data_IF_109877919258
#
_entry.id   IF_109877919258
#
_cell.length_a   1.000
_cell.length_b   1.000
_cell.length_c   1.000
_cell.angle_alpha   90.00
_cell.angle_beta   90.00
_cell.angle_gamma   90.00
#
_symmetry.space_group_name_H-M   'P 1'
#
loop_
_entity.id
_entity.type
_entity.pdbx_description
1 polymer ?
#
# COMPACT_ATOMS: atom_id res chain seq x y z
N UNK A 1 32.19 2.65 11.71
CA UNK A 1 31.85 1.87 10.82
C UNK A 1 30.21 1.80 10.54
N UNK A 2 30.19 3.29 9.83
CA UNK A 2 29.01 4.17 9.46
C UNK A 2 28.80 4.68 8.19
N UNK A 3 29.93 5.20 7.82
CA UNK A 3 29.58 5.40 6.15
C UNK A 3 29.28 4.44 4.90
N UNK A 4 29.97 3.74 5.44
CA UNK A 4 30.05 2.26 4.18
C UNK A 4 28.20 1.58 3.95
N UNK A 5 27.53 2.02 5.24
CA UNK A 5 26.14 1.22 4.85
C UNK A 5 25.01 2.56 3.86
N UNK A 6 25.96 3.55 3.57
CA UNK A 6 24.91 4.80 2.94
C UNK A 6 25.32 4.82 1.17
N UNK A 7 26.30 4.19 0.73
CA UNK A 7 26.51 4.39 -0.41
C UNK A 7 25.87 3.74 -1.84
N UNK A 8 25.30 2.35 -1.46
CA UNK A 8 24.79 1.83 -2.11
C UNK A 8 23.39 2.68 -2.55
N UNK A 9 22.37 2.33 -1.89
CA UNK A 9 21.45 2.74 -1.61
C UNK A 9 20.94 4.64 -2.58
N UNK A 10 22.03 5.60 -1.61
CA UNK A 10 22.08 6.90 -2.25
C UNK A 10 22.63 6.53 -3.90
N UNK A 11 23.33 5.90 -4.12
CA UNK A 11 23.64 5.83 -5.00
C UNK A 11 22.80 5.55 -6.53
N UNK A 12 22.36 4.48 -6.11
CA UNK A 12 20.74 3.99 -6.95
C UNK A 12 19.68 4.75 -6.75
N UNK A 13 19.04 5.19 -5.86
CA UNK A 13 18.47 6.61 -5.93
C UNK A 13 19.25 7.76 -6.41
N UNK A 14 19.84 8.27 -6.71
CA UNK A 14 20.81 9.18 -7.54
C UNK A 14 21.24 8.75 -8.80
N UNK A 15 21.48 7.71 -9.37
CA UNK A 15 20.80 7.42 -10.74
C UNK A 15 19.77 6.72 -11.13
N UNK A 16 18.75 6.59 -10.38
CA UNK A 16 17.29 6.77 -10.92
C UNK A 16 17.07 8.52 -10.81
N UNK A 17 17.19 8.88 -9.99
CA UNK A 17 17.42 10.27 -10.21
C UNK A 17 18.06 11.15 -11.81
N UNK A 18 18.65 10.68 -11.79
CA UNK A 18 19.14 10.94 -13.16
C UNK A 18 18.84 10.17 -14.35
N UNK A 19 18.56 8.74 -14.16
CA UNK A 19 17.35 8.22 -15.35
C UNK A 19 16.59 8.63 -15.32
N UNK A 20 15.71 9.84 -14.70
CA UNK A 20 14.62 10.26 -14.62
C UNK A 20 14.63 11.60 -15.33
N UNK A 21 15.98 12.18 -15.39
CA UNK A 21 16.14 13.25 -16.90
C UNK A 21 16.07 12.64 -18.52
N UNK A 22 16.31 11.40 -18.53
CA UNK A 22 16.43 10.89 -19.53
C UNK A 22 14.90 10.73 -20.35
N UNK A 23 14.07 9.84 -19.37
CA UNK A 23 12.96 9.00 -19.50
C UNK A 23 11.96 10.11 -18.52
N UNK A 24 11.55 11.35 -18.23
CA UNK A 24 10.55 11.51 -17.26
C UNK A 24 9.39 10.88 -16.91
N UNK A 25 8.95 10.30 -18.28
CA UNK A 25 8.11 10.03 -17.86
C UNK A 25 7.84 8.68 -17.40
N UNK A 26 8.58 7.71 -18.18
CA UNK A 26 8.86 6.33 -17.08
C UNK A 26 8.86 6.37 -15.92
N UNK A 27 10.38 7.11 -15.40
CA UNK A 27 10.56 7.39 -14.01
C UNK A 27 9.54 7.46 -12.91
N UNK A 28 8.72 8.49 -14.18
CA UNK A 28 7.40 9.25 -12.99
C UNK A 28 6.12 8.13 -12.58
N UNK A 29 6.10 7.59 -14.10
CA UNK A 29 4.99 6.22 -13.84
C UNK A 29 6.17 5.05 -12.86
N UNK A 30 7.19 4.75 -12.89
CA UNK A 30 7.89 3.76 -11.78
C UNK A 30 7.84 4.90 -10.42
N UNK A 31 7.81 5.76 -10.11
CA UNK A 31 8.15 6.44 -8.80
C UNK A 31 6.66 6.44 -8.37
N UNK A 32 5.59 6.27 -8.98
CA UNK A 32 3.73 6.71 -8.68
C UNK A 32 3.66 5.05 -8.56
N UNK A 33 4.51 3.83 -8.61
CA UNK A 33 3.90 2.37 -8.76
C UNK A 33 4.78 2.06 -7.15
N UNK A 34 6.22 2.79 -6.75
CA UNK A 34 6.65 2.40 -5.90
C UNK A 34 5.93 3.38 -4.91
N UNK A 35 5.12 4.76 -4.72
CA UNK A 35 4.82 5.43 -3.67
C UNK A 35 3.56 4.69 -3.48
N UNK A 36 2.76 4.08 -4.28
CA UNK A 36 1.32 3.19 -3.74
C UNK A 36 1.85 2.44 -3.45
N UNK A 37 2.55 1.41 -3.64
CA UNK A 37 3.58 0.36 -2.75
C UNK A 37 3.53 0.57 -1.45
N UNK A 38 3.85 2.01 -0.96
CA UNK A 38 4.19 2.47 0.50
C UNK A 38 2.31 2.65 1.09
N UNK A 39 1.97 3.88 0.08
CA UNK A 39 0.79 4.33 0.58
C UNK A 39 -0.42 3.54 0.99
N UNK A 40 -0.71 2.47 0.62
CA UNK A 40 -1.32 1.51 0.62
C UNK A 40 -1.36 0.57 1.99
N UNK A 41 -0.03 0.19 2.05
CA UNK A 41 -0.23 -0.31 3.57
C UNK A 41 0.00 0.33 4.52
N UNK A 42 0.57 1.55 5.11
CA UNK A 42 0.19 3.22 5.35
C UNK A 42 -1.30 3.49 5.78
N UNK A 43 -2.46 3.59 5.04
CA UNK A 43 -3.37 4.05 4.91
C UNK A 43 -4.33 2.66 5.44
N UNK A 44 -3.80 1.36 5.27
CA UNK A 44 -4.09 0.08 6.06
C UNK A 44 -3.81 -0.38 7.32
N UNK A 45 -2.65 0.44 7.58
CA UNK A 45 -2.28 0.45 9.11
C UNK A 45 -3.33 1.39 9.62
N UNK A 46 -3.30 2.50 9.03
CA UNK A 46 -4.49 3.45 9.97
C UNK A 46 -5.82 3.04 10.10
N UNK A 47 -6.54 2.06 9.16
CA UNK A 47 -7.61 1.21 8.93
C UNK A 47 -7.66 0.30 10.15
N UNK A 48 -6.46 -0.36 10.08
CA UNK A 48 -6.27 -1.87 11.33
C UNK A 48 -6.37 -0.89 12.76
N UNK A 49 -5.82 0.25 12.58
CA UNK A 49 -5.61 1.06 14.29
C UNK A 49 -7.39 1.66 14.50
N UNK A 50 -8.05 1.80 13.74
CA UNK A 50 -9.34 2.63 14.09
C UNK A 50 -9.77 1.04 13.82
N UNK A 51 -10.08 0.00 13.66
CA UNK A 51 -10.48 -1.02 13.86
C UNK A 51 -10.46 -1.44 15.47
N UNK A 52 -8.89 -1.63 15.64
CA UNK A 52 -8.46 -1.85 17.08
C UNK A 52 -8.90 -1.32 17.95
N UNK A 53 -9.42 0.42 18.00
CA UNK A 53 -10.07 1.47 18.59
C UNK A 53 -11.87 1.11 18.85
N UNK A 54 -12.15 0.41 17.96
CA UNK A 54 -13.67 0.17 18.10
C UNK A 54 -13.60 -0.96 19.20
N UNK A 55 -13.17 -1.97 18.49
CA UNK A 55 -13.31 -3.37 19.23
C UNK A 55 -12.85 -3.09 20.82
N UNK A 56 -11.66 -2.15 20.99
CA UNK A 56 -10.70 -1.99 22.10
C UNK A 56 -10.11 -3.22 22.44
N UNK A 57 -9.67 -4.40 21.84
CA UNK A 57 -9.57 -5.47 21.84
C UNK A 57 -8.41 -6.10 23.07
N UNK A 58 -7.41 -4.50 23.19
CA UNK A 58 -6.65 -4.80 24.22
C UNK A 58 -5.24 -5.84 24.08
N UNK A 59 -5.37 -6.96 23.34
CA UNK A 59 -4.58 -8.06 23.21
C UNK A 59 -2.85 -8.23 22.48
N UNK A 60 -2.70 -6.74 21.61
CA UNK A 60 -1.14 -6.82 21.37
C UNK A 60 -0.72 -5.52 20.98
N UNK A 61 -0.29 -5.12 21.76
CA UNK A 61 0.40 -3.67 22.14
C UNK A 61 1.46 -3.62 21.33
N UNK A 62 2.30 -4.58 21.05
CA UNK A 62 3.52 -4.64 19.81
C UNK A 62 3.07 -4.31 18.53
N UNK A 63 1.88 -4.91 17.91
CA UNK A 63 1.10 -4.91 17.01
C UNK A 63 1.00 -3.58 16.40
N UNK A 64 -0.18 -3.18 17.54
CA UNK A 64 -0.68 -1.29 17.81
C UNK A 64 0.63 -0.53 16.91
N UNK A 65 1.57 -1.41 17.62
CA UNK A 65 3.15 -0.05 17.82
C UNK A 65 3.71 0.07 16.68
N UNK A 66 3.69 -1.22 15.76
CA UNK A 66 3.86 -1.91 14.39
C UNK A 66 3.04 -0.60 13.39
N UNK A 67 1.96 -0.89 13.65
CA UNK A 67 0.69 -0.37 13.27
C UNK A 67 1.19 1.35 12.57
N UNK A 68 1.02 1.50 14.32
CA UNK A 68 1.50 3.33 14.28
C UNK A 68 2.65 3.93 13.84
N UNK A 69 3.80 3.22 13.49
CA UNK A 69 4.76 3.70 12.83
C UNK A 69 4.61 3.99 11.25
N UNK A 70 3.94 2.71 10.99
CA UNK A 70 3.28 2.73 9.34
C UNK A 70 2.67 3.88 9.25
N UNK A 71 1.60 4.19 10.31
CA UNK A 71 0.72 5.38 9.86
C UNK A 71 1.34 6.28 9.75
N UNK A 72 2.48 6.69 10.45
CA UNK A 72 3.38 8.15 10.60
C UNK A 72 4.05 8.24 9.52
N UNK A 73 4.27 7.22 8.47
CA UNK A 73 4.57 7.65 6.95
C UNK A 73 3.72 8.23 6.18
N UNK A 74 2.31 8.53 5.92
CA UNK A 74 1.57 8.93 5.59
C UNK A 74 1.96 10.67 5.36
N UNK A 75 2.90 11.47 6.20
CA UNK A 75 3.28 13.02 5.70
C UNK A 75 4.17 12.73 5.09
N UNK A 76 5.03 11.91 4.86
CA UNK A 76 6.09 11.52 4.18
C UNK A 76 6.04 11.47 2.98
N UNK A 77 5.04 10.26 2.67
CA UNK A 77 4.23 9.63 1.37
C UNK A 77 3.46 10.73 1.00
N UNK A 78 3.01 11.68 1.55
CA UNK A 78 2.18 13.09 0.81
C UNK A 78 3.47 14.00 -0.26
N UNK A 79 4.51 14.08 0.74
CA UNK A 79 5.57 14.89 0.01
C UNK A 79 6.27 13.93 -0.80
N UNK A 80 6.28 12.77 -0.72
CA UNK A 80 6.51 12.14 -2.15
C UNK A 80 5.49 11.78 -3.14
N UNK A 81 4.19 12.05 -3.28
CA UNK A 81 3.46 13.08 -3.82
C UNK A 81 3.57 14.06 -4.76
N UNK A 82 4.42 14.81 -4.47
CA UNK A 82 4.34 16.48 -4.82
C UNK A 82 5.04 16.31 -6.67
N UNK A 83 6.08 15.34 -7.22
CA UNK A 83 6.20 14.52 -8.10
C UNK A 83 5.29 14.62 -9.12
N UNK A 84 4.25 13.96 -8.20
CA UNK A 84 3.15 12.80 -9.37
C UNK A 84 2.18 14.33 -9.75
N UNK A 85 1.99 15.20 -8.43
CA UNK A 85 0.98 16.08 -8.92
C UNK A 85 1.96 17.19 -10.49
N UNK A 86 3.34 17.41 -9.90
CA UNK A 86 3.77 18.07 -10.86
C UNK A 86 3.93 17.72 -12.47
N UNK A 87 4.24 16.52 -12.31
CA UNK A 87 4.03 15.81 -14.04
C UNK A 87 2.85 15.09 -14.01
N UNK A 88 1.77 15.66 -13.35
CA UNK A 88 0.59 15.12 -13.59
C UNK A 88 -0.01 14.85 -15.33
N UNK A 89 0.82 15.64 -16.22
CA UNK A 89 0.49 15.90 -17.64
C UNK A 89 1.38 14.63 -18.36
N UNK A 90 2.45 14.16 -17.35
CA UNK A 90 3.23 13.29 -17.71
C UNK A 90 2.14 11.61 -17.86
N UNK A 91 1.80 11.66 -16.59
CA UNK A 91 0.93 10.52 -16.20
C UNK A 91 -0.49 10.25 -16.98
N UNK A 92 -0.77 11.08 -16.97
CA UNK A 92 -2.29 11.13 -17.10
C UNK A 92 -2.85 12.02 -18.22
N UNK A 93 -3.49 10.68 -18.64
CA UNK A 93 -4.15 11.41 -20.59
C UNK A 93 -5.36 12.49 -20.36
N UNK A 94 -5.80 12.43 -19.59
CA UNK A 94 -6.94 13.67 -19.14
C UNK A 94 -6.29 15.13 -19.47
N UNK A 95 -5.17 15.33 -18.54
CA UNK A 95 -4.47 15.80 -18.35
C UNK A 95 -4.09 17.01 -19.99
N UNK A 96 -3.82 16.21 -21.02
CA UNK A 96 -3.10 16.71 -22.34
C UNK A 96 -4.12 17.02 -23.54
N UNK A 97 -5.55 16.79 -23.04
CA UNK A 97 -6.79 17.11 -24.32
C UNK A 97 -7.33 18.61 -23.53
N UNK A 98 -6.90 19.52 -23.26
CA UNK A 98 -7.61 20.60 -23.26
C UNK A 98 -8.29 20.35 -21.55
N UNK A 99 -8.41 19.24 -20.71
CA UNK A 99 -8.56 19.23 -19.26
C UNK A 99 -10.24 19.06 -19.55
N UNK A 100 -10.48 17.79 -18.99
CA UNK A 100 -12.45 17.51 -18.89
C UNK A 100 -12.54 18.44 -17.80
N UNK A 101 -14.03 19.24 -17.94
CA UNK A 101 -14.61 19.57 -16.92
C UNK A 101 -15.01 18.70 -16.16
N UNK A 102 -15.67 18.82 -15.20
CA UNK A 102 -16.03 17.84 -13.96
C UNK A 102 -15.01 17.38 -13.27
N UNK A 103 -15.19 15.87 -13.02
CA UNK A 103 -14.72 15.00 -11.54
C UNK A 103 -12.59 15.23 -11.83
N UNK A 104 -12.61 14.87 -13.11
CA UNK A 104 -11.06 14.59 -13.14
C UNK A 104 -10.43 16.53 -13.87
N UNK A 105 -11.19 17.35 -13.79
CA UNK A 105 -10.97 19.02 -13.76
C UNK A 105 -9.25 18.72 -13.03
N UNK A 106 -8.27 19.64 -13.69
CA UNK A 106 -6.74 19.53 -12.87
C UNK A 106 -6.67 20.24 -11.89
N UNK A 107 -7.49 21.29 -11.26
CA UNK A 107 -7.53 22.12 -10.20
C UNK A 107 -8.13 21.53 -9.15
N UNK A 108 -9.04 20.74 -9.67
CA UNK A 108 -10.56 20.05 -8.65
C UNK A 108 -9.72 18.62 -8.48
N UNK A 109 -8.65 17.87 -9.02
CA UNK A 109 -7.80 16.70 -8.84
C UNK A 109 -6.60 16.70 -7.84
N UNK A 110 -6.40 18.18 -7.98
CA UNK A 110 -5.32 18.32 -7.11
C UNK A 110 -5.99 18.95 -5.79
N UNK A 111 -7.06 20.07 -5.55
CA UNK A 111 -8.02 19.92 -4.39
C UNK A 111 -8.33 18.74 -3.78
N UNK A 112 -8.51 18.07 -4.62
CA UNK A 112 -9.00 16.30 -3.73
C UNK A 112 -8.01 15.75 -3.17
N UNK A 113 -6.80 16.13 -3.76
CA UNK A 113 -5.65 15.15 -3.23
C UNK A 113 -5.21 15.70 -1.82
N UNK A 114 -5.36 16.65 -2.18
CA UNK A 114 -4.85 17.97 -0.48
C UNK A 114 -6.02 17.74 0.25
N UNK A 115 -7.09 17.09 0.25
CA UNK A 115 -8.07 17.14 0.89
C UNK A 115 -8.20 16.00 1.57
N UNK A 116 -7.56 14.53 0.69
CA UNK A 116 -7.51 13.20 1.15
C UNK A 116 -6.17 13.11 2.23
N UNK A 117 -5.10 13.92 1.41
CA UNK A 117 -3.78 14.10 2.46
C UNK A 117 -3.83 14.19 3.50
N UNK A 118 -4.53 15.60 3.57
CA UNK A 118 -5.03 16.00 5.02
C UNK A 118 -6.12 15.61 5.86
N UNK A 119 -6.84 14.73 5.29
CA UNK A 119 -8.09 13.66 5.75
C UNK A 119 -7.22 12.78 6.85
N UNK A 120 -6.26 11.87 6.09
CA UNK A 120 -5.41 10.97 6.21
C UNK A 120 -4.48 11.44 7.59
N UNK A 121 -3.71 12.72 7.29
CA UNK A 121 -3.12 13.46 8.05
C UNK A 121 -3.76 13.52 9.67
N UNK A 122 -4.66 13.92 9.71
CA UNK A 122 -6.23 14.04 10.41
C UNK A 122 -5.97 12.97 11.81
N UNK A 123 -6.56 11.91 10.77
CA UNK A 123 -7.19 10.61 11.13
C UNK A 123 -5.32 9.79 11.67
N UNK A 124 -4.69 10.17 11.06
CA UNK A 124 -3.30 9.70 11.76
C UNK A 124 -2.58 9.49 12.54
N UNK A 125 -3.31 11.28 13.28
CA UNK A 125 -2.91 11.74 14.51
C UNK A 125 -4.29 11.83 15.19
N UNK A 126 -5.30 11.06 15.30
CA UNK A 126 -6.15 11.00 15.90
C UNK A 126 -6.19 9.14 16.11
N UNK A 127 -5.70 8.51 15.61
CA UNK A 127 -6.02 6.72 15.65
C UNK A 127 -4.15 7.09 16.77
N UNK A 128 -3.32 7.80 16.61
CA UNK A 128 -2.16 7.51 16.72
C UNK A 128 -1.29 8.18 18.29
N UNK A 129 -2.58 9.26 18.56
CA UNK A 129 -2.57 10.37 20.25
C UNK A 129 -3.50 9.77 20.70
N UNK A 130 -2.97 9.17 21.46
CA UNK A 130 -4.24 8.13 22.55
C UNK A 130 -4.42 7.08 21.34
N UNK A 131 -4.95 6.38 22.28
CA UNK A 131 -6.28 5.04 21.80
C UNK A 131 -7.44 5.83 22.11
N UNK A 132 -8.54 6.08 20.87
CA UNK A 132 -9.52 6.73 20.88
C UNK A 132 -10.98 6.04 21.77
N UNK A 133 -11.27 5.82 22.25
CA UNK A 133 -12.31 5.61 23.31
C UNK A 133 -13.60 6.08 23.02
N UNK A 134 -14.33 7.14 21.97
CA UNK A 134 -15.44 7.03 21.41
C UNK A 134 -15.75 6.20 20.29
N UNK A 135 -16.53 5.58 20.35
CA UNK A 135 -16.81 3.95 19.38
C UNK A 135 -17.81 5.37 18.30
N UNK A 136 -18.51 6.12 18.48
CA UNK A 136 -18.79 7.15 17.68
C UNK A 136 -17.95 7.85 16.27
N UNK A 137 -17.22 8.71 16.84
CA UNK A 137 -15.87 9.10 16.57
C UNK A 137 -14.77 8.24 15.41
N UNK A 138 -14.37 6.91 16.01
CA UNK A 138 -14.14 5.99 15.66
C UNK A 138 -14.49 5.50 14.45
N UNK A 139 -15.94 4.96 14.55
CA UNK A 139 -17.08 4.79 12.84
C UNK A 139 -17.06 5.99 12.22
N UNK A 140 -16.89 7.17 12.95
CA UNK A 140 -17.23 8.36 11.77
C UNK A 140 -15.96 8.36 10.78
N UNK A 141 -14.40 8.07 11.73
CA UNK A 141 -13.02 8.07 10.78
C UNK A 141 -13.40 6.84 9.97
N UNK A 142 -13.59 6.03 10.41
CA UNK A 142 -13.40 4.41 9.53
C UNK A 142 -14.57 4.84 8.18
N UNK A 143 -15.19 5.71 8.22
CA UNK A 143 -16.10 5.83 7.19
C UNK A 143 -15.23 7.27 6.36
N UNK A 144 -14.73 7.98 6.77
CA UNK A 144 -14.28 8.90 6.04
C UNK A 144 -12.81 8.79 5.40
N UNK A 145 -12.48 7.37 6.20
CA UNK A 145 -11.12 6.83 5.54
C UNK A 145 -11.67 6.17 4.17
N UNK A 146 -12.56 5.22 4.15
CA UNK A 146 -12.86 4.47 3.39
C UNK A 146 -13.41 5.05 2.14
N UNK A 147 -14.10 6.40 2.31
CA UNK A 147 -14.36 6.99 1.32
C UNK A 147 -13.55 8.09 0.66
N UNK A 148 -12.53 8.13 1.59
CA UNK A 148 -10.90 9.45 0.66
C UNK A 148 -10.15 8.08 0.19
N UNK A 149 -10.06 6.95 0.60
CA UNK A 149 -9.51 5.99 0.36
C UNK A 149 -9.76 5.23 -1.34
N UNK A 150 -11.36 5.47 -1.38
CA UNK A 150 -12.04 5.29 -2.81
C UNK A 150 -11.81 6.74 -3.57
N UNK A 151 -11.80 7.55 -3.30
CA UNK A 151 -11.52 8.91 -3.89
C UNK A 151 -9.36 8.58 -4.45
N UNK A 152 -8.86 8.79 -3.37
CA UNK A 152 -7.42 8.34 -3.88
C UNK A 152 -7.45 7.24 -4.78
N UNK A 153 -7.95 5.84 -4.50
CA UNK A 153 -7.79 4.86 -5.76
C UNK A 153 -8.11 5.02 -7.23
N UNK A 154 -9.49 5.76 -7.11
CA UNK A 154 -9.89 6.89 -8.42
C UNK A 154 -9.24 7.39 -9.34
N UNK A 155 -8.84 8.20 -8.12
CA UNK A 155 -7.90 9.20 -9.03
C UNK A 155 -6.69 9.21 -9.61
N UNK A 156 -5.51 8.42 -8.26
CA UNK A 156 -4.63 8.64 -8.47
C UNK A 156 -3.64 7.30 -9.61
N UNK A 157 -4.76 5.94 -9.63
CA UNK A 157 -4.32 4.76 -9.87
C UNK A 157 -5.93 4.89 -11.41
N UNK A 158 -6.90 4.13 -10.89
CA UNK A 158 -7.41 4.02 -11.79
C UNK A 158 -8.27 5.00 -13.40
N UNK A 159 -7.87 6.31 -12.89
CA UNK A 159 -7.63 7.45 -14.04
C UNK A 159 -6.39 7.45 -14.81
N UNK A 160 -5.78 6.66 -14.48
CA UNK A 160 -4.49 6.16 -15.26
C UNK A 160 -5.18 5.56 -16.82
N UNK A 161 -6.18 5.18 -16.69
CA UNK A 161 -6.97 4.69 -17.85
C UNK A 161 -8.44 4.80 -17.69
N UNK A 162 -9.19 6.19 -18.36
CA UNK A 162 -10.15 7.01 -17.64
C UNK A 162 -11.32 5.78 -18.48
N UNK A 163 -11.14 5.11 -19.79
CA UNK A 163 -11.98 4.02 -19.80
C UNK A 163 -12.32 2.78 -19.37
N UNK A 164 -11.67 2.66 -17.93
CA UNK A 164 -11.52 1.69 -16.93
C UNK A 164 -12.21 2.41 -15.91
N UNK A 165 -14.12 1.98 -15.48
CA UNK A 165 -14.12 2.10 -14.22
C UNK A 165 -14.70 0.86 -13.53
N UNK A 166 -14.82 0.71 -12.27
CA UNK A 166 -14.41 -0.54 -11.25
C UNK A 166 -15.17 0.32 -10.22
N UNK A 167 -16.42 0.38 -9.81
CA UNK A 167 -16.64 0.35 -8.43
C UNK A 167 -16.03 -0.59 -7.17
N UNK A 168 -15.83 -1.52 -7.38
CA UNK A 168 -15.02 -2.24 -6.69
C UNK A 168 -12.80 -1.88 -6.47
N UNK A 169 -12.84 -1.32 -7.05
CA UNK A 169 -11.49 -0.99 -7.26
C UNK A 169 -11.00 -0.41 -5.76
N UNK A 170 -11.58 0.65 -5.09
CA UNK A 170 -11.17 1.98 -4.24
C UNK A 170 -11.25 0.54 -2.94
N UNK A 171 -12.27 -0.41 -2.68
CA UNK A 171 -12.63 -1.16 -1.81
C UNK A 171 -11.26 -2.43 -2.24
N UNK A 172 -11.08 -2.95 -3.27
CA UNK A 172 -9.62 -3.81 -3.74
C UNK A 172 -8.55 -3.37 -3.12
N UNK A 173 -8.17 -2.19 -3.48
CA UNK A 173 -7.31 -1.29 -3.04
C UNK A 173 -6.65 -1.28 -1.43
N UNK A 174 -8.13 -0.64 -0.79
CA UNK A 174 -7.77 -0.79 0.50
C UNK A 174 -7.86 -2.25 0.91
N UNK A 175 -8.21 -3.23 0.90
CA UNK A 175 -8.66 -4.48 1.32
C UNK A 175 -6.70 -5.01 1.14
N UNK A 176 -6.10 -4.77 0.16
CA UNK A 176 -4.99 -4.85 -0.60
C UNK A 176 -3.74 -4.11 0.74
N UNK A 177 -3.66 -2.92 0.88
CA UNK A 177 -3.35 -2.43 1.93
C UNK A 177 -3.62 -2.73 3.53
N UNK A 178 -4.95 -3.16 3.67
CA UNK A 178 -4.66 -3.75 5.04
C UNK A 178 -4.17 -5.19 5.41
N UNK A 179 -4.11 -5.83 4.19
CA UNK A 179 -3.46 -7.71 4.21
C UNK A 179 -1.83 -6.93 4.07
N UNK A 180 -1.18 -6.01 3.54
CA UNK A 180 -0.20 -5.56 3.68
C UNK A 180 0.67 -4.65 4.77
N UNK A 181 -0.34 -4.38 5.45
CA UNK A 181 -0.28 -3.47 6.49
C UNK A 181 0.06 -4.17 7.75
N UNK A 182 -0.93 -4.95 7.70
CA UNK A 182 -0.93 -6.29 8.83
C UNK A 182 0.38 -7.46 8.40
N UNK A 183 0.54 -7.67 7.22
CA UNK A 183 2.40 -8.03 7.09
C UNK A 183 3.56 -7.27 7.26
N UNK A 184 3.14 -6.24 6.84
CA UNK A 184 4.27 -5.50 7.74
C UNK A 184 4.75 -5.32 9.15
N UNK A 185 3.64 -5.10 9.64
CA UNK A 185 3.52 -5.03 10.88
C UNK A 185 3.89 -6.35 11.71
N UNK A 186 3.83 -7.25 11.15
CA UNK A 186 3.85 -8.67 12.14
C UNK A 186 5.34 -8.84 12.63
N UNK A 187 6.30 -8.85 11.51
CA UNK A 187 7.59 -8.84 12.02
C UNK A 187 8.51 -8.03 13.50
N UNK A 188 7.85 -6.57 13.19
CA UNK A 188 8.59 -5.35 14.22
C UNK A 188 7.47 -6.22 15.67
N UNK A 189 6.26 -6.91 15.16
CA UNK A 189 5.53 -7.12 16.92
C UNK A 189 6.10 -8.11 17.09
N UNK A 190 6.34 -9.21 16.46
CA UNK A 190 6.90 -10.64 16.94
C UNK A 190 8.34 -10.27 17.42
N UNK A 191 9.30 -9.24 16.69
CA UNK A 191 10.22 -8.85 17.64
C UNK A 191 10.83 -8.39 19.28
N UNK A 192 9.35 -7.35 19.48
CA UNK A 192 9.00 -6.51 20.10
C UNK A 192 8.25 -7.44 21.72
N UNK A 193 7.71 -8.57 21.33
CA UNK A 193 7.27 -9.38 22.13
C UNK A 193 7.73 -10.87 21.74
N UNK A 194 9.15 -10.94 21.96
CA UNK A 194 9.65 -12.67 21.93
C UNK A 194 8.49 -13.99 22.60
N UNK A 195 8.37 -13.39 23.47
CA UNK A 195 7.57 -14.06 25.12
C UNK A 195 5.98 -14.39 24.34
N UNK A 196 5.84 -13.86 23.58
CA UNK A 196 3.99 -13.44 23.45
C UNK A 196 3.44 -14.57 23.20
N UNK A 197 2.26 -15.54 23.40
CA UNK A 197 1.49 -16.43 23.90
C UNK A 197 1.57 -16.91 22.16
N UNK A 198 1.43 -18.38 22.37
CA UNK A 198 1.00 -19.02 21.04
C UNK A 198 -0.18 -18.73 20.57
N UNK A 199 -1.12 -18.43 21.14
CA UNK A 199 -2.59 -18.10 20.91
C UNK A 199 -2.80 -16.99 20.63
N UNK A 200 -1.42 -15.65 21.12
CA UNK A 200 -1.91 -14.54 20.38
C UNK A 200 -1.12 -14.15 19.00
N UNK A 201 0.06 -15.40 18.78
CA UNK A 201 0.72 -15.62 17.46
C UNK A 201 -0.44 -16.07 16.74
N UNK A 202 -0.95 -16.55 16.89
CA UNK A 202 -2.19 -17.89 15.98
C UNK A 202 -3.25 -16.94 15.74
N UNK A 203 -3.81 -15.98 16.51
CA UNK A 203 -4.79 -14.94 16.16
C UNK A 203 -4.16 -13.98 15.33
N UNK A 204 -2.88 -13.24 15.28
CA UNK A 204 -2.40 -12.48 13.97
C UNK A 204 -2.15 -13.61 12.85
N UNK A 205 -2.57 -14.62 12.65
CA UNK A 205 -2.22 -15.34 11.78
C UNK A 205 -3.82 -15.55 10.96
N UNK A 206 -4.62 -15.81 12.13
CA UNK A 206 -5.76 -15.89 11.73
C UNK A 206 -6.59 -14.44 10.79
N UNK A 207 -6.00 -13.58 11.14
CA UNK A 207 -6.26 -12.38 10.76
C UNK A 207 -5.67 -11.87 9.49
N UNK A 208 -4.26 -12.39 9.38
CA UNK A 208 -3.42 -12.48 7.90
C UNK A 208 -4.32 -13.14 6.98
N UNK A 209 -4.35 -14.46 7.60
CA UNK A 209 -5.48 -15.38 6.41
C UNK A 209 -6.89 -14.99 6.26
N UNK A 210 -7.88 -14.11 6.99
CA UNK A 210 -8.92 -13.57 6.74
C UNK A 210 -8.80 -12.43 5.73
N UNK A 211 -7.80 -11.50 5.57
CA UNK A 211 -6.87 -10.26 5.05
C UNK A 211 -6.89 -10.72 3.35
N UNK A 212 -6.45 -12.13 3.78
CA UNK A 212 -5.90 -12.72 2.41
C UNK A 212 -7.01 -13.63 1.58
N UNK A 213 -8.04 -14.29 2.44
CA UNK A 213 -8.92 -14.06 1.46
C UNK A 213 -9.86 -13.40 1.06
N UNK A 214 -10.40 -12.18 1.99
CA UNK A 214 -11.11 -10.48 1.82
C UNK A 214 -10.62 -10.29 0.25
N UNK A 215 -8.95 -10.10 0.12
CA UNK A 215 -8.61 -9.43 -1.25
C UNK A 215 -8.49 -10.48 -2.46
N UNK A 216 -8.08 -12.04 -2.05
CA UNK A 216 -8.44 -12.51 -2.70
C UNK A 216 -10.35 -12.41 -3.63
N UNK A 217 -11.03 -12.66 -2.68
CA UNK A 217 -12.45 -12.77 -3.07
C UNK A 217 -12.78 -11.62 -3.43
N UNK A 218 -12.05 -10.09 -3.49
CA UNK A 218 -12.46 -9.21 -4.20
C UNK A 218 -11.86 -8.97 -5.38
N UNK A 219 -10.80 -9.12 -5.43
CA UNK A 219 -9.36 -9.05 -6.89
C UNK A 219 -10.42 -10.31 -7.75
N UNK A 220 -11.10 -11.44 -7.70
CA UNK A 220 -11.68 -12.32 -8.18
C UNK A 220 -13.05 -11.55 -8.39
N UNK A 221 -13.60 -10.95 -7.81
CA UNK A 221 -15.00 -10.67 -8.29
C UNK A 221 -15.16 -9.68 -8.75
N UNK A 222 -14.01 -8.59 -9.02
CA UNK A 222 -14.16 -7.11 -10.16
C UNK A 222 -13.45 -8.14 -11.36
N UNK A 223 -12.66 -9.08 -11.87
CA UNK A 223 -12.30 -10.18 -12.75
C UNK A 223 -13.87 -10.47 -13.15
N UNK A 224 -14.66 -11.13 -12.46
CA UNK A 224 -15.57 -12.25 -12.76
C UNK A 224 -16.46 -11.25 -13.16
N UNK A 225 -16.99 -9.93 -12.91
CA UNK A 225 -17.74 -9.33 -13.03
C UNK A 225 -17.47 -8.58 -14.54
N UNK A 226 -16.28 -8.14 -14.95
CA UNK A 226 -15.46 -7.82 -16.08
C UNK A 226 -15.81 -9.00 -17.08
N UNK A 227 -15.29 -10.21 -16.83
CA UNK A 227 -15.36 -11.06 -17.85
C UNK A 227 -16.84 -11.51 -18.45
N UNK A 228 -17.39 -11.59 -17.57
CA UNK A 228 -19.21 -11.99 -17.13
C UNK A 228 -19.88 -10.95 -18.16
N UNK A 229 -19.49 -9.62 -17.69
CA UNK A 229 -20.14 -8.24 -18.35
C UNK A 229 -19.44 -7.80 -19.90
N UNK A 230 -18.27 -8.38 -20.14
CA UNK A 230 -17.55 -7.90 -21.37
C UNK A 230 -17.75 -7.00 -22.58
N UNK A 231 -17.78 -6.27 -21.24
CA UNK A 231 -18.06 -4.90 -22.12
C UNK A 231 -16.32 -4.13 -22.42
N UNK A 232 -16.40 -3.78 -24.00
CA UNK A 232 -15.18 -3.51 -24.74
C UNK A 232 -14.40 -2.93 -23.82
N UNK A 233 -14.34 -1.80 -22.92
CA UNK A 233 -13.81 -0.76 -22.20
C UNK A 233 -12.86 -1.68 -20.91
N UNK A 234 -14.17 -2.87 -20.60
CA UNK A 234 -13.85 -3.70 -19.04
C UNK A 234 -12.73 -4.95 -19.58
N UNK A 235 -13.23 -5.34 -21.16
CA UNK A 235 -12.35 -6.78 -21.38
C UNK A 235 -10.73 -5.96 -21.77
N UNK A 236 -11.09 -4.69 -22.28
CA UNK A 236 -9.50 -4.14 -23.24
C UNK A 236 -8.80 -3.89 -21.90
N UNK A 237 -8.97 -3.64 -20.39
CA UNK A 237 -7.63 -3.67 -19.12
C UNK A 237 -7.61 -4.95 -19.05
N UNK A 238 -7.92 -5.77 -18.96
CA UNK A 238 -7.67 -7.19 -18.13
C UNK A 238 -6.91 -7.97 -19.79
N UNK A 239 -7.48 -7.43 -20.84
CA UNK A 239 -6.51 -8.40 -22.26
C UNK A 239 -5.08 -8.03 -21.98
N UNK A 240 -5.17 -6.61 -22.29
CA UNK A 240 -3.83 -5.90 -22.02
C UNK A 240 -2.79 -6.16 -20.98
N UNK A 241 -3.04 -6.94 -19.54
CA UNK A 241 -2.81 -7.17 -18.41
C UNK A 241 -2.78 -8.80 -18.30
N UNK A 242 -2.92 -9.42 -19.21
CA UNK A 242 -3.48 -11.14 -19.61
C UNK A 242 -2.51 -11.39 -20.07
N UNK A 243 -1.83 -10.93 -21.20
CA UNK A 243 -0.64 -11.24 -22.12
C UNK A 243 0.73 -11.04 -21.64
N UNK A 244 1.94 -11.38 -22.05
CA UNK A 244 2.65 -11.75 -21.61
C UNK A 244 3.53 -11.57 -20.33
N UNK A 245 4.79 -10.49 -20.30
CA UNK A 245 4.89 -10.39 -18.97
C UNK A 245 4.07 -10.32 -17.82
N UNK A 246 2.65 -9.19 -18.43
CA UNK A 246 1.87 -8.93 -17.43
C UNK A 246 1.25 -10.17 -16.76
N UNK A 247 1.02 -11.19 -17.16
CA UNK A 247 0.27 -12.82 -16.87
C UNK A 247 1.04 -12.88 -15.90
N UNK A 248 2.25 -13.24 -15.87
CA UNK A 248 3.52 -13.51 -15.38
C UNK A 248 3.61 -12.95 -13.86
N UNK A 249 3.77 -11.35 -13.80
CA UNK A 249 3.37 -10.69 -12.94
C UNK A 249 1.90 -10.94 -12.06
N UNK A 250 0.92 -10.66 -12.59
CA UNK A 250 -0.48 -11.02 -12.01
C UNK A 250 -0.25 -12.24 -11.46
N UNK A 251 0.26 -13.55 -12.16
CA UNK A 251 0.49 -15.36 -11.26
C UNK A 251 1.27 -15.01 -10.44
N UNK A 252 2.41 -14.35 -10.03
CA UNK A 252 3.02 -13.61 -9.54
C UNK A 252 2.50 -13.36 -8.26
N UNK A 253 1.56 -12.27 -8.31
CA UNK A 253 0.92 -11.61 -7.52
C UNK A 253 0.03 -12.20 -6.43
N UNK A 254 -1.08 -12.78 -7.37
CA UNK A 254 -1.76 -13.59 -6.98
C UNK A 254 -1.11 -14.91 -5.69
N UNK A 255 -0.14 -15.69 -6.52
CA UNK A 255 0.45 -16.53 -5.68
C UNK A 255 1.18 -15.82 -4.26
N UNK A 256 2.04 -15.13 -4.28
CA UNK A 256 2.72 -14.52 -3.40
C UNK A 256 1.66 -13.66 -2.22
N UNK A 257 0.67 -12.96 -2.97
CA UNK A 257 0.14 -12.19 -1.51
C UNK A 257 -1.39 -13.15 -1.10
N UNK A 258 -1.77 -14.17 -2.27
CA UNK A 258 -2.96 -14.85 -1.86
C UNK A 258 -2.81 -16.11 -1.63
N UNK A 259 -2.73 -16.56 -2.70
CA UNK A 259 -2.86 -18.30 -2.96
C UNK A 259 -2.05 -19.09 -1.82
N UNK A 260 -0.93 -18.98 -2.01
CA UNK A 260 0.15 -19.19 -1.08
C UNK A 260 -0.04 -19.04 0.38
N UNK A 261 -0.25 -18.05 1.08
CA UNK A 261 -0.41 -17.77 2.23
C UNK A 261 -1.87 -18.23 2.91
N UNK A 262 -2.75 -18.53 2.24
CA UNK A 262 -4.15 -18.84 2.23
C UNK A 262 -3.89 -20.20 2.83
N UNK A 263 -3.33 -20.91 1.89
CA UNK A 263 -2.80 -22.39 1.38
C UNK A 263 -1.59 -22.97 2.76
N UNK A 264 -1.03 -21.75 3.11
CA UNK A 264 -0.22 -22.05 4.58
C UNK A 264 -0.55 -22.05 5.75
N UNK A 265 -1.65 -20.80 5.82
CA UNK A 265 -1.96 -20.64 7.40
C UNK A 265 -3.55 -21.14 7.56
N UNK A 266 -4.21 -22.26 6.43
CA UNK A 266 -4.46 -23.04 7.15
C UNK A 266 -4.39 -24.28 8.20
N UNK A 267 -3.17 -24.08 8.02
CA UNK A 267 -2.16 -25.12 8.93
C UNK A 267 -2.08 -24.62 10.56
N UNK A 268 -2.60 -24.85 11.65
CA UNK A 268 -2.16 -24.22 13.26
C UNK A 268 -1.20 -23.97 13.35
N UNK A 269 -0.37 -24.90 12.94
CA UNK A 269 1.26 -24.87 13.45
C UNK A 269 2.25 -23.76 12.41
N UNK A 270 1.59 -23.74 11.35
CA UNK A 270 2.19 -22.50 10.64
C UNK A 270 1.70 -21.25 10.71
N UNK A 271 0.76 -20.56 11.13
CA UNK A 271 -0.36 -19.89 11.45
C UNK A 271 0.16 -19.14 12.88
N UNK A 272 0.67 -19.98 13.83
CA UNK A 272 1.23 -19.58 14.98
C UNK A 272 2.50 -19.78 15.66
N UNK A 273 3.66 -20.00 13.93
CA UNK A 273 4.53 -20.33 14.23
C UNK A 273 5.32 -18.88 13.84
N UNK A 274 6.39 -18.57 14.61
CA UNK A 274 7.12 -17.16 14.83
C UNK A 274 7.84 -17.10 13.42
N UNK A 275 8.70 -18.07 12.61
CA UNK A 275 9.46 -18.19 11.53
C UNK A 275 8.53 -18.43 10.33
N UNK A 276 7.59 -18.89 10.00
CA UNK A 276 6.33 -19.19 9.00
C UNK A 276 5.61 -18.08 9.06
N UNK A 277 5.55 -17.23 9.89
CA UNK A 277 4.65 -15.78 10.34
C UNK A 277 5.60 -14.77 9.36
N UNK A 278 6.65 -14.44 9.85
CA UNK A 278 7.50 -13.81 9.32
C UNK A 278 8.02 -14.07 7.81
N UNK A 279 7.84 -15.09 7.26
CA UNK A 279 8.35 -15.41 6.60
C UNK A 279 7.28 -15.42 4.99
N UNK A 280 6.28 -15.57 5.67
CA UNK A 280 4.85 -15.07 5.04
C UNK A 280 4.31 -13.78 4.87
N UNK A 281 4.51 -12.93 5.88
CA UNK A 281 4.67 -11.47 5.62
C UNK A 281 5.53 -10.94 4.61
N UNK A 282 6.54 -11.66 4.47
CA UNK A 282 7.41 -10.96 3.30
C UNK A 282 7.10 -11.31 2.05
N UNK A 283 6.78 -12.61 2.19
CA UNK A 283 6.32 -13.09 0.89
C UNK A 283 4.83 -11.91 0.34
N UNK A 284 3.94 -12.26 1.31
CA UNK A 284 2.50 -10.91 1.25
C UNK A 284 2.74 -9.98 0.60
N UNK A 285 4.68 -9.46 1.22
CA UNK A 285 4.75 -8.00 0.95
C UNK A 285 5.35 -7.76 -0.49
N UNK A 286 6.00 -9.23 -0.98
CA UNK A 286 6.52 -8.89 -2.49
C UNK A 286 5.30 -9.35 -3.18
N UNK A 287 3.78 -9.80 -2.99
CA UNK A 287 3.12 -9.74 -3.63
C UNK A 287 2.77 -8.77 -3.68
N UNK A 288 2.30 -7.93 -2.90
CA UNK A 288 1.65 -6.88 -2.55
C UNK A 288 2.45 -5.24 -4.00
N UNK A 289 3.43 -6.02 -3.74
CA UNK A 289 4.26 -5.05 -4.60
C UNK A 289 4.27 -5.26 -6.64
N UNK A 290 4.20 -6.68 -5.94
CA UNK A 290 4.05 -7.18 -7.50
C UNK A 290 2.22 -6.56 -7.93
N UNK A 291 1.82 -7.05 -7.09
CA UNK A 291 0.22 -6.39 -7.58
C UNK A 291 -0.02 -4.88 -7.80
N UNK A 292 0.20 -3.78 -7.22
CA UNK A 292 1.04 -2.64 -7.48
C UNK A 292 1.37 -2.27 -8.79
N UNK A 293 2.47 -2.94 -9.15
CA UNK A 293 3.07 -3.06 -10.63
C UNK A 293 1.98 -3.30 -11.16
N UNK A 294 1.48 -4.02 -11.31
CA UNK A 294 0.86 -5.00 -11.75
C UNK A 294 -0.62 -3.61 -12.63
N UNK A 295 -0.69 -2.66 -11.29
CA UNK A 295 -2.06 -2.17 -11.42
C UNK A 295 -1.72 -0.62 -11.88
N UNK A 296 -0.75 -0.35 -11.95
CA UNK A 296 -0.16 0.97 -12.16
C UNK A 296 0.88 0.83 -14.19
N UNK A 297 2.04 -0.11 -13.72
CA UNK A 297 2.46 -0.25 -15.06
C UNK A 297 2.24 -0.24 -16.76
N UNK A 298 1.22 -1.03 -16.70
CA UNK A 298 0.51 -1.16 -18.40
C UNK A 298 -0.25 -0.36 -18.90
N UNK A 299 -0.58 0.80 -17.85
CA UNK A 299 -1.09 1.79 -18.49
C UNK A 299 0.31 2.48 -19.35
N UNK A 300 1.16 2.58 -18.92
CA UNK A 300 2.63 2.92 -19.84
C UNK A 300 3.05 1.97 -20.80
N UNK A 301 2.67 1.09 -21.78
CA UNK A 301 2.83 0.02 -22.65
C UNK A 301 4.31 0.57 -23.14
N UNK A 302 4.61 1.58 -23.81
CA UNK A 302 5.97 2.18 -24.34
C UNK A 302 6.41 1.72 -23.84
N UNK A 303 6.97 2.10 -22.46
CA UNK A 303 8.50 2.41 -21.59
C UNK A 303 8.29 1.60 -20.26
N UNK A 304 6.96 0.46 -20.52
CA UNK A 304 6.98 -0.27 -18.79
C UNK A 304 8.63 -1.24 -18.19
N UNK A 305 9.56 -1.38 -19.64
CA UNK A 305 10.96 -1.84 -19.49
C UNK A 305 11.43 -1.28 -18.98
N UNK A 306 11.56 0.58 -18.86
CA UNK A 306 12.53 1.59 -17.93
C UNK A 306 11.54 1.32 -17.14
N UNK A 307 10.09 1.22 -16.79
CA UNK A 307 9.88 2.10 -15.22
C UNK A 307 9.61 0.64 -14.28
N UNK A 308 9.69 -0.40 -14.97
CA UNK A 308 9.87 -1.46 -14.11
C UNK A 308 11.04 -1.77 -13.23
N UNK A 309 12.48 -1.37 -13.54
CA UNK A 309 13.56 -1.67 -12.94
C UNK A 309 13.78 -0.40 -12.20
N UNK A 310 13.08 0.47 -12.33
CA UNK A 310 13.10 2.03 -11.10
C UNK A 310 12.03 1.87 -10.46
N UNK A 311 11.01 1.24 -10.87
CA UNK A 311 9.79 1.11 -9.55
C UNK A 311 10.85 0.38 -8.88
N UNK A 312 10.91 -0.73 -9.10
CA UNK A 312 12.19 -1.63 -7.87
C UNK A 312 13.01 -1.14 -7.30
N UNK A 313 13.88 0.26 -7.61
CA UNK A 313 15.13 0.99 -6.87
C UNK A 313 14.03 1.37 -6.05
N UNK A 314 13.29 2.07 -6.66
CA UNK A 314 12.32 3.58 -5.82
C UNK A 314 11.55 2.79 -4.52
N UNK A 315 10.59 1.96 -4.67
CA UNK A 315 10.50 0.73 -3.58
C UNK A 315 11.44 0.29 -2.71
N UNK A 316 12.51 0.09 -2.70
CA UNK A 316 13.55 -0.28 -2.18
C UNK A 316 14.08 0.92 -1.41
N UNK A 317 14.34 1.92 -2.57
CA UNK A 317 14.62 3.17 -1.80
C UNK A 317 14.22 4.31 -0.89
N UNK A 318 12.51 3.87 -0.90
CA UNK A 318 12.46 4.22 -0.08
C UNK A 318 11.48 3.74 1.22
N UNK A 319 11.29 2.72 0.80
CA UNK A 319 11.78 1.36 2.32
C UNK A 319 12.87 1.80 3.33
N UNK A 320 13.90 1.96 2.47
CA UNK A 320 14.97 2.36 3.30
C UNK A 320 15.11 3.40 4.17
N UNK A 321 14.36 4.86 3.37
CA UNK A 321 14.18 5.90 3.79
C UNK A 321 13.08 6.01 5.17
N UNK A 322 12.47 4.91 4.72
CA UNK A 322 11.44 5.30 5.90
C UNK A 322 11.60 4.40 7.38
N UNK A 323 12.26 3.39 6.61
CA UNK A 323 12.16 2.61 8.05
C UNK A 323 13.64 2.32 8.61
N UNK A 324 14.55 2.80 7.84
CA UNK A 324 16.41 2.98 8.03
C UNK A 324 16.41 4.29 8.65
N UNK A 325 15.56 5.37 8.36
CA UNK A 325 15.58 6.94 9.36
C UNK A 325 15.70 6.58 10.89
N UNK A 326 16.34 7.31 11.72
CA UNK A 326 16.19 7.00 13.06
C UNK A 326 14.79 7.45 14.00
N UNK A 327 14.54 6.28 14.10
CA UNK A 327 12.85 6.89 14.80
C UNK A 327 13.25 7.43 16.38
N UNK A 328 12.84 8.76 16.42
CA UNK A 328 13.07 9.63 17.79
C UNK A 328 12.35 8.30 19.04
N UNK A 329 13.44 8.08 19.45
CA UNK A 329 13.08 7.67 20.80
C UNK A 329 12.74 8.20 21.76
N UNK A 330 11.43 8.05 22.42
CA UNK A 330 11.56 8.58 23.93
C UNK A 330 12.63 7.92 24.71
N UNK A 331 13.56 7.93 25.10
CA UNK A 331 14.44 7.59 25.83
C UNK A 331 13.72 7.85 27.31
N UNK A 332 12.20 6.32 27.58
CA UNK A 332 12.14 6.42 28.85
C UNK A 332 13.51 6.02 29.99
N UNK A 333 13.71 6.99 30.27
CA UNK A 333 15.05 6.88 31.20
C UNK A 333 13.96 6.43 32.69
N UNK A 334 13.86 5.08 33.01
CA UNK A 334 13.98 4.57 34.18
C UNK A 334 14.82 4.99 35.40
N UNK A 335 14.21 6.19 35.83
CA UNK A 335 15.19 7.04 36.84
C UNK A 335 15.15 5.26 38.07
N UNK A 336 16.36 4.82 38.40
CA UNK A 336 16.59 4.40 39.60
C UNK A 336 16.84 5.20 40.25
N UNK A 337 15.99 5.58 41.39
CA UNK A 337 16.26 5.98 42.97
C UNK A 337 15.04 5.01 44.03
#
# INVERSE_FOLDING_TARGET
MTAARWTGPALLLVAALAGALLAPRAALAAWLAALMVWVWPAVGALALLLIDGLFATGWNAAFRDALSRLTRLLPWLALGFLPVLAGMALLYPWVRGGGPSGWLAPGWFVARAVLVWGAWAGLGRFATVGRPRNRGAVAFALILLALSATVAAIDWMMSLEPGFVSAAYGLLLLSGGLLAACAAALPPALRASPDAPERSRGALGALLLALAMVWAYLAFMQYLVAWSGNRPALAGWYLLRGEGPWLWLLVGAVAAQAALPFLALLFPPVRSARRPLVALAGLILAGHALDTAWLVLPAFQEMWKAALPLAFVFTFGLGWMVLGGPVPGRVVRHGRA
#
